data_IF_369266014995
#
_entry.id   IF_369266014995
#
_cell.length_a   1.000
_cell.length_b   1.000
_cell.length_c   1.000
_cell.angle_alpha   90.00
_cell.angle_beta   90.00
_cell.angle_gamma   90.00
#
_symmetry.space_group_name_H-M   'P 1'
#
loop_
_entity.id
_entity.type
_entity.pdbx_description
1 polymer ?
#
# COMPACT_ATOMS: atom_id res chain seq x y z
N UNK A 1 -24.02 30.71 33.60
CA UNK A 1 -23.97 29.44 32.91
C UNK A 1 -24.78 29.40 32.03
N UNK A 2 -24.27 28.34 31.14
CA UNK A 2 -24.91 28.00 29.85
C UNK A 2 -23.84 26.66 29.29
N UNK A 3 -24.97 25.20 29.33
CA UNK A 3 -23.90 24.48 29.12
C UNK A 3 -23.52 24.58 27.00
N UNK A 4 -22.65 24.03 27.03
CA UNK A 4 -22.57 23.45 25.55
C UNK A 4 -22.23 21.92 25.02
N UNK A 5 -23.16 21.10 25.32
CA UNK A 5 -22.87 19.84 24.61
C UNK A 5 -23.27 19.59 23.36
N UNK A 6 -22.17 19.38 22.66
CA UNK A 6 -22.19 18.44 21.38
C UNK A 6 -20.38 18.05 21.12
N UNK A 7 -20.06 16.59 20.88
CA UNK A 7 -21.23 15.53 20.17
C UNK A 7 -19.77 14.37 19.99
N UNK A 8 -20.10 13.57 20.82
CA UNK A 8 -18.95 12.18 20.33
C UNK A 8 -19.32 11.80 18.77
N UNK A 9 -18.57 12.07 17.74
CA UNK A 9 -18.64 11.21 16.49
C UNK A 9 -18.33 10.07 16.50
N UNK A 10 -19.39 9.24 16.38
CA UNK A 10 -19.48 7.97 16.12
C UNK A 10 -19.09 8.12 14.76
N UNK A 11 -18.06 7.71 14.30
CA UNK A 11 -18.04 7.48 12.82
C UNK A 11 -18.92 5.74 12.35
N UNK A 12 -19.79 6.56 11.42
CA UNK A 12 -20.42 5.24 10.91
C UNK A 12 -18.97 4.72 10.00
N UNK A 13 -18.17 3.73 9.60
CA UNK A 13 -17.33 3.38 9.37
C UNK A 13 -18.20 2.27 8.28
N UNK A 14 -18.71 2.68 7.03
CA UNK A 14 -19.00 1.92 6.43
C UNK A 14 -17.70 1.72 5.38
N UNK A 15 -16.82 0.80 5.64
CA UNK A 15 -15.72 0.41 4.58
C UNK A 15 -16.38 -0.15 3.44
N UNK A 16 -15.84 1.00 2.27
CA UNK A 16 -16.02 0.52 0.85
C UNK A 16 -15.20 -1.26 0.69
N UNK A 17 -15.79 -2.23 -0.02
CA UNK A 17 -15.81 -3.24 -0.61
C UNK A 17 -15.15 -3.00 -1.57
N UNK A 18 -13.95 -4.08 -1.95
CA UNK A 18 -13.63 -3.80 -3.47
C UNK A 18 -13.24 -5.64 -3.98
N UNK A 19 -13.25 -5.89 -4.81
CA UNK A 19 -13.45 -7.48 -5.47
C UNK A 19 -12.50 -7.34 -6.86
N UNK A 20 -11.65 -8.72 -6.14
CA UNK A 20 -10.65 -8.85 -7.66
C UNK A 20 -10.74 -10.20 -7.79
N UNK A 21 -11.01 -10.59 -9.08
CA UNK A 21 -11.33 -12.20 -9.18
C UNK A 21 -12.34 -12.40 -8.86
N UNK A 22 -13.60 -11.30 -8.34
CA UNK A 22 -14.69 -12.14 -7.43
C UNK A 22 -13.78 -12.57 -5.88
N UNK A 23 -12.51 -12.06 -5.21
CA UNK A 23 -11.97 -12.07 -3.96
C UNK A 23 -12.29 -10.68 -3.54
N UNK A 24 -13.21 -10.19 -2.63
CA UNK A 24 -13.12 -8.98 -2.25
C UNK A 24 -11.11 -8.80 -1.55
N UNK A 25 -10.99 -7.89 -1.48
CA UNK A 25 -9.06 -7.75 -1.32
C UNK A 25 -8.95 -7.20 0.02
N UNK A 26 -8.81 -8.31 1.08
CA UNK A 26 -9.34 -7.76 2.72
C UNK A 26 -7.63 -8.35 3.34
N UNK A 27 -7.23 -7.13 4.16
CA UNK A 27 -6.56 -7.75 5.12
C UNK A 27 -6.89 -6.29 6.26
N UNK A 28 -7.90 -6.11 6.54
CA UNK A 28 -8.50 -5.16 7.44
C UNK A 28 -7.56 -4.17 8.48
N UNK A 29 -7.03 -5.03 9.49
CA UNK A 29 -6.32 -4.87 10.38
C UNK A 29 -4.77 -4.13 9.68
N UNK A 30 -4.27 -5.38 8.93
CA UNK A 30 -3.24 -5.00 8.22
C UNK A 30 -2.50 -3.59 7.70
N UNK A 31 -3.50 -3.36 6.18
CA UNK A 31 -3.73 -2.49 5.73
C UNK A 31 -4.02 -1.24 5.98
N UNK A 32 -5.22 -1.05 7.06
CA UNK A 32 -5.42 0.06 7.38
C UNK A 32 -4.90 0.60 8.97
N UNK A 33 -3.98 -0.42 9.49
CA UNK A 33 -2.63 0.35 10.41
C UNK A 33 -1.71 0.84 9.65
N UNK A 34 -1.22 0.33 8.52
CA UNK A 34 0.15 0.98 7.51
C UNK A 34 -0.82 2.54 6.80
N UNK A 35 -1.68 2.24 6.64
CA UNK A 35 -2.47 3.26 6.08
C UNK A 35 -2.81 4.62 7.45
N UNK A 36 -3.03 4.17 8.60
CA UNK A 36 -3.63 4.91 10.15
C UNK A 36 -1.97 5.29 9.90
N UNK A 37 -0.81 4.68 10.22
CA UNK A 37 0.48 5.36 10.09
C UNK A 37 0.97 6.14 9.70
N UNK A 38 0.42 6.10 7.92
CA UNK A 38 1.01 7.45 7.19
C UNK A 38 0.25 8.38 6.53
N UNK A 39 -0.88 8.27 7.68
CA UNK A 39 -2.14 9.45 7.42
C UNK A 39 -1.28 10.72 8.36
N UNK A 40 -0.02 10.48 9.00
CA UNK A 40 0.73 11.80 9.90
C UNK A 40 1.83 12.05 8.48
N UNK A 41 2.31 11.50 6.94
CA UNK A 41 3.30 11.61 6.72
C UNK A 41 2.39 12.80 5.31
N UNK A 42 3.71 13.81 4.63
CA UNK A 42 3.09 14.09 3.45
C UNK A 42 3.22 13.07 2.59
N UNK A 43 2.13 12.92 0.98
CA UNK A 43 2.29 12.01 0.21
C UNK A 43 3.77 12.43 -0.59
N UNK A 44 4.39 11.48 -1.30
CA UNK A 44 5.48 11.19 -1.07
C UNK A 44 5.79 10.23 -2.54
N UNK A 45 6.54 9.61 -2.22
CA UNK A 45 6.97 8.92 -3.46
C UNK A 45 7.18 7.22 -2.78
N UNK A 46 6.02 6.35 -3.12
CA UNK A 46 6.12 4.84 -2.31
C UNK A 46 6.65 3.62 -3.59
N UNK A 47 7.35 2.70 -2.87
CA UNK A 47 7.77 1.76 -3.27
C UNK A 47 7.11 0.50 -2.54
N UNK A 48 6.09 -0.29 -3.46
CA UNK A 48 5.22 -1.87 -2.81
C UNK A 48 6.37 -2.88 -3.41
N UNK A 49 6.81 -3.33 -2.24
CA UNK A 49 7.95 -4.77 -2.83
C UNK A 49 6.94 -6.17 -2.80
N UNK A 50 5.99 -6.63 -3.47
CA UNK A 50 5.85 -7.86 -4.09
C UNK A 50 4.04 -7.17 -4.33
N UNK A 51 4.17 -6.01 -5.38
CA UNK A 51 2.99 -5.49 -5.39
C UNK A 51 1.87 -6.71 -6.21
N UNK A 52 1.76 -7.88 -6.48
CA UNK A 52 1.38 -8.64 -6.53
C UNK A 52 -0.22 -8.34 -7.57
N UNK A 53 -1.03 -8.70 -7.61
CA UNK A 53 -2.31 -8.02 -8.08
C UNK A 53 -3.13 -6.43 -7.71
N UNK A 54 -1.87 -5.84 -6.61
CA UNK A 54 -2.37 -4.26 -5.75
C UNK A 54 -2.72 -4.68 -4.99
N UNK A 55 -4.05 -3.58 -4.91
CA UNK A 55 -4.56 -3.46 -3.57
C UNK A 55 -3.74 -2.12 -2.65
N UNK A 56 -2.72 -2.65 -1.94
CA UNK A 56 -2.00 -1.41 -1.24
C UNK A 56 -1.12 -0.15 -1.98
N UNK A 57 -1.24 -0.22 -2.94
CA UNK A 57 -0.38 0.25 -3.26
C UNK A 57 -1.78 1.28 -4.56
N UNK A 58 -2.85 0.34 -5.19
CA UNK A 58 -4.04 0.78 -5.90
C UNK A 58 -4.46 1.99 -4.87
N UNK A 59 -4.72 1.30 -3.70
CA UNK A 59 -4.96 2.45 -3.23
C UNK A 59 -4.43 3.44 -2.58
N UNK A 60 -3.59 3.21 -2.36
CA UNK A 60 -2.47 4.96 -1.91
C UNK A 60 -2.62 5.95 -3.35
N UNK A 61 -2.59 5.15 -4.73
CA UNK A 61 -2.11 5.71 -6.11
C UNK A 61 -3.67 6.66 -6.23
N UNK A 62 -4.69 6.68 -5.40
CA UNK A 62 -6.23 7.39 -5.48
C UNK A 62 -6.15 8.37 -4.85
N UNK A 63 -4.97 8.83 -4.26
CA UNK A 63 -4.57 10.18 -3.65
C UNK A 63 -3.17 10.37 -4.14
N UNK A 64 -2.43 11.41 -3.71
CA UNK A 64 -1.30 12.02 -3.83
C UNK A 64 0.07 11.50 -3.72
N UNK A 65 0.21 10.25 -3.44
CA UNK A 65 1.40 9.18 -3.77
C UNK A 65 1.61 8.93 -4.93
N UNK A 66 3.07 8.81 -5.45
CA UNK A 66 3.40 8.64 -6.88
C UNK A 66 4.20 6.93 -6.30
N UNK A 67 3.11 6.09 -6.57
CA UNK A 67 3.52 4.45 -6.45
C UNK A 67 4.12 4.31 -7.41
N UNK A 68 5.49 2.99 -7.02
CA UNK A 68 5.97 2.14 -8.00
C UNK A 68 5.48 0.87 -7.12
N UNK A 69 5.29 -0.10 -8.03
CA UNK A 69 5.38 -1.69 -7.74
C UNK A 69 6.51 -2.61 -8.44
N UNK A 70 7.26 -3.61 -7.09
CA UNK A 70 7.94 -4.36 -8.02
C UNK A 70 7.72 -5.86 -7.67
N UNK A 71 7.41 -6.49 -8.62
CA UNK A 71 6.65 -8.05 -8.55
C UNK A 71 7.82 -8.81 -9.40
N UNK A 72 7.30 -10.28 -9.22
CA UNK A 72 8.14 -11.14 -10.10
C UNK A 72 7.22 -11.50 -11.44
N UNK A 73 6.18 -10.49 -11.56
CA UNK A 73 5.04 -10.71 -12.87
C UNK A 73 5.03 -9.54 -13.45
N UNK A 74 4.77 -9.35 -15.17
CA UNK A 74 4.60 -8.11 -15.57
C UNK A 74 3.19 -7.46 -14.98
N UNK A 75 3.11 -6.38 -14.82
CA UNK A 75 1.62 -5.72 -14.15
C UNK A 75 1.83 -4.45 -15.42
N UNK A 76 0.17 -4.45 -15.63
CA UNK A 76 -0.26 -3.56 -16.22
C UNK A 76 -1.79 -2.75 -15.69
N UNK A 77 -1.10 -1.13 -15.21
CA UNK A 77 -1.87 -0.49 -14.19
C UNK A 77 -1.64 0.85 -14.95
N UNK A 78 -2.96 1.54 -14.75
CA UNK A 78 -3.29 2.80 -15.46
C UNK A 78 -2.06 4.38 -14.09
N UNK A 79 -2.19 3.48 -12.93
CA UNK A 79 -2.10 4.89 -12.27
C UNK A 79 -0.54 4.77 -11.61
N UNK A 80 -0.46 3.25 -11.49
CA UNK A 80 1.37 3.32 -10.96
C UNK A 80 2.10 2.36 -11.89
N UNK A 81 3.41 2.87 -11.38
CA UNK A 81 4.90 2.43 -12.41
C UNK A 81 4.88 0.87 -11.73
N UNK A 82 4.72 0.04 -12.98
CA UNK A 82 5.01 -1.28 -12.02
C UNK A 82 6.39 -2.09 -12.92
N UNK A 83 7.26 -2.82 -12.31
CA UNK A 83 8.39 -3.13 -12.65
C UNK A 83 8.65 -4.67 -12.38
N UNK A 84 8.45 -5.47 -13.19
CA UNK A 84 8.89 -6.44 -13.02
C UNK A 84 10.02 -7.57 -13.00
N UNK A 85 10.46 -7.75 -11.82
CA UNK A 85 11.94 -8.25 -11.12
C UNK A 85 12.05 -9.42 -9.79
N UNK A 86 12.82 -10.07 -9.96
CA UNK A 86 13.12 -11.01 -9.07
C UNK A 86 13.83 -10.27 -8.01
N UNK A 87 13.27 -10.16 -6.61
CA UNK A 87 13.73 -9.66 -5.60
C UNK A 87 15.31 -9.93 -4.71
N UNK A 88 15.39 -11.50 -5.80
CA UNK A 88 16.23 -12.23 -4.75
C UNK A 88 17.66 -11.92 -5.99
N UNK A 89 17.56 -11.07 -7.07
CA UNK A 89 18.56 -11.22 -8.11
C UNK A 89 18.29 -9.31 -8.00
N UNK A 90 18.10 -8.64 -6.90
CA UNK A 90 17.92 -7.03 -6.25
C UNK A 90 16.67 -6.32 -6.71
N UNK A 91 17.07 -4.59 -6.81
CA UNK A 91 15.78 -4.20 -6.92
C UNK A 91 16.15 -2.77 -7.99
N UNK A 92 15.21 -3.12 -8.94
CA UNK A 92 15.99 -2.34 -10.35
C UNK A 92 15.44 -0.91 -9.93
N UNK A 93 15.59 0.13 -8.60
CA UNK A 93 15.30 1.34 -8.77
C UNK A 93 16.35 1.97 -8.31
N UNK A 94 16.41 3.17 -8.22
CA UNK A 94 17.26 3.98 -7.49
C UNK A 94 17.27 3.55 -6.37
N UNK A 95 18.37 4.35 -5.43
CA UNK A 95 18.66 4.04 -3.93
C UNK A 95 18.29 5.55 -3.56
N UNK A 96 17.72 5.34 -2.08
CA UNK A 96 17.32 7.02 -1.67
C UNK A 96 16.41 7.77 -2.50
N UNK A 97 15.28 6.81 -3.67
CA UNK A 97 14.50 7.42 -4.32
C UNK A 97 13.07 7.61 -3.75
N UNK A 98 12.75 6.58 -2.98
CA UNK A 98 11.35 6.47 -1.87
C UNK A 98 11.39 7.23 -0.77
N UNK A 99 10.28 7.62 -0.14
CA UNK A 99 10.12 8.46 1.16
C UNK A 99 9.39 7.07 1.73
N UNK A 100 8.46 6.22 1.21
CA UNK A 100 8.28 5.55 1.88
C UNK A 100 8.23 3.54 0.89
N UNK A 101 8.75 2.68 1.71
CA UNK A 101 8.84 1.33 1.36
C UNK A 101 7.78 0.44 2.12
N UNK A 102 7.26 -0.55 1.41
CA UNK A 102 6.26 -1.31 2.02
C UNK A 102 6.82 -2.70 1.30
N UNK A 103 6.81 -3.81 2.36
CA UNK A 103 6.95 -5.27 1.76
C UNK A 103 6.08 -5.95 2.70
N UNK A 104 4.73 -6.53 2.19
CA UNK A 104 3.91 -7.07 2.99
C UNK A 104 3.63 -8.40 2.50
N UNK A 105 3.61 -9.47 3.36
CA UNK A 105 3.90 -10.63 3.10
C UNK A 105 4.80 -11.07 1.99
N UNK A 106 5.66 -10.71 1.82
CA UNK A 106 7.37 -10.60 0.89
C UNK A 106 8.65 -11.18 1.37
N UNK A 107 9.01 -10.90 2.56
CA UNK A 107 10.08 -11.13 3.27
C UNK A 107 10.33 -13.03 2.86
N UNK A 108 9.05 -13.60 4.33
CA UNK A 108 8.63 -14.60 3.83
C UNK A 108 9.56 -15.57 2.84
N UNK A 109 9.44 -15.28 1.97
CA UNK A 109 9.52 -15.62 0.34
C UNK A 109 11.16 -15.58 -0.07
N UNK A 110 11.49 -14.33 0.22
CA UNK A 110 13.41 -14.20 0.12
C UNK A 110 14.05 -15.40 0.35
N UNK A 111 15.19 -15.20 -0.01
CA UNK A 111 16.40 -16.56 0.14
C UNK A 111 16.71 -16.03 1.22
N UNK A 112 17.17 -16.08 2.25
CA UNK A 112 18.60 -15.86 3.34
C UNK A 112 19.79 -16.09 2.53
N UNK A 113 20.52 -14.77 2.76
CA UNK A 113 21.57 -14.84 2.50
C UNK A 113 22.44 -16.10 2.88
N UNK A 114 23.05 -17.01 2.64
CA UNK A 114 24.44 -17.99 3.36
C UNK A 114 25.48 -17.92 3.14
#
# INVERSE_FOLDING_TARGET
MKENKRLGRNVNRSVQIVHHQGVEVPDFPRIEKVVHNLRHLSPGKLLDVGYSEGGFADYLSKSEWECTGLDLNAHSRRRIKTIECDLNEGFPVESEAFDVVTAGEVIEHMLDEG
#
